data_IF_106095255620
#
_entry.id   IF_106095255620
#
_cell.length_a   1.000
_cell.length_b   1.000
_cell.length_c   1.000
_cell.angle_alpha   90.00
_cell.angle_beta   90.00
_cell.angle_gamma   90.00
#
_symmetry.space_group_name_H-M   'P 1'
#
loop_
_entity.id
_entity.type
_entity.pdbx_description
1 polymer ?
#
# COMPACT_ATOMS: atom_id res chain seq x y z
N UNK A 1 49.93 34.41 -6.01
CA UNK A 1 49.00 35.90 -6.59
C UNK A 1 48.05 35.31 -7.27
N UNK A 2 46.66 35.83 -7.31
CA UNK A 2 46.51 36.64 -6.63
C UNK A 2 44.54 35.91 -6.41
N UNK A 3 44.35 35.98 -5.16
CA UNK A 3 42.61 35.88 -5.00
C UNK A 3 42.04 36.72 -5.97
N UNK A 4 41.11 36.60 -6.26
CA UNK A 4 39.53 37.76 -6.19
C UNK A 4 38.54 36.67 -6.12
N UNK A 5 37.72 36.10 -5.01
CA UNK A 5 36.31 35.90 -4.79
C UNK A 5 35.50 37.09 -5.34
N UNK A 6 34.25 36.58 -5.61
CA UNK A 6 33.91 37.54 -5.43
C UNK A 6 32.17 36.43 -5.92
N UNK A 7 31.28 36.11 -4.57
CA UNK A 7 29.75 35.77 -4.38
C UNK A 7 28.82 36.86 -5.35
N UNK A 8 27.86 35.59 -5.58
CA UNK A 8 26.63 35.95 -5.65
C UNK A 8 25.43 34.93 -5.82
N UNK A 9 24.29 34.62 -5.73
CA UNK A 9 23.60 33.67 -5.10
C UNK A 9 22.75 34.06 -6.79
N UNK A 10 22.53 32.86 -7.26
CA UNK A 10 21.47 32.49 -8.15
C UNK A 10 21.00 31.39 -7.49
N UNK A 11 19.98 30.91 -6.74
CA UNK A 11 19.57 29.61 -6.27
C UNK A 11 18.77 28.89 -7.56
N UNK A 12 19.07 28.14 -7.78
CA UNK A 12 18.42 27.16 -8.87
C UNK A 12 16.82 26.96 -8.05
N UNK A 13 15.80 27.44 -8.61
CA UNK A 13 14.84 26.62 -7.74
C UNK A 13 14.54 25.02 -8.48
N UNK A 14 14.87 24.31 -7.19
CA UNK A 14 14.50 22.67 -6.69
C UNK A 14 13.34 22.59 -7.96
N UNK A 15 13.03 21.49 -9.01
CA UNK A 15 11.60 21.33 -9.60
C UNK A 15 11.20 21.06 -8.44
N UNK A 16 9.71 21.99 -9.05
CA UNK A 16 8.24 21.92 -8.39
C UNK A 16 7.58 20.76 -8.52
N UNK A 17 7.14 19.94 -7.39
CA UNK A 17 6.79 18.82 -7.10
C UNK A 17 6.30 17.87 -8.12
N UNK A 18 7.01 16.62 -8.51
CA UNK A 18 7.02 15.72 -9.23
C UNK A 18 4.79 15.49 -9.04
N UNK A 19 4.58 16.15 -9.76
CA UNK A 19 3.36 15.79 -10.07
C UNK A 19 2.45 14.68 -9.84
N UNK A 20 1.86 14.79 -8.66
CA UNK A 20 1.09 13.81 -8.49
C UNK A 20 0.23 13.18 -9.71
N UNK A 21 0.15 11.70 -10.23
CA UNK A 21 -0.76 11.62 -11.35
C UNK A 21 -2.26 12.33 -11.25
N UNK A 22 -2.15 13.24 -12.17
CA UNK A 22 -3.64 14.01 -12.44
C UNK A 22 -4.36 12.65 -12.77
N UNK A 23 -5.33 11.98 -11.91
CA UNK A 23 -6.51 10.81 -12.79
C UNK A 23 -6.80 11.89 -13.61
N UNK A 24 -6.47 12.00 -14.60
CA UNK A 24 -7.51 12.60 -15.71
C UNK A 24 -8.66 12.96 -15.70
N UNK A 25 -9.91 13.64 -15.90
CA UNK A 25 -11.79 13.36 -16.18
C UNK A 25 -11.13 12.62 -16.95
N UNK A 26 -12.31 11.47 -17.04
CA UNK A 26 -12.61 10.84 -18.11
C UNK A 26 -12.92 11.84 -19.38
N UNK A 27 -11.99 11.61 -20.24
CA UNK A 27 -12.44 11.82 -21.74
C UNK A 27 -13.80 11.78 -22.33
N UNK A 28 -14.18 12.23 -23.35
CA UNK A 28 -15.87 12.28 -23.78
C UNK A 28 -16.28 10.41 -24.25
N UNK A 29 -15.56 9.90 -24.83
CA UNK A 29 -15.15 8.83 -24.83
C UNK A 29 -15.35 7.37 -23.88
N UNK A 30 -14.44 8.08 -23.07
CA UNK A 30 -14.53 7.57 -21.89
C UNK A 30 -16.06 7.37 -20.77
N UNK A 31 -16.33 8.63 -20.79
CA UNK A 31 -17.34 8.89 -20.26
C UNK A 31 -18.41 7.76 -20.78
N UNK A 32 -18.46 8.44 -21.90
CA UNK A 32 -19.65 7.80 -23.14
C UNK A 32 -19.77 6.22 -22.78
N UNK A 33 -18.65 5.57 -22.97
CA UNK A 33 -18.10 3.80 -22.36
C UNK A 33 -18.72 3.66 -21.00
N UNK A 34 -18.49 4.15 -19.88
CA UNK A 34 -19.04 4.14 -18.61
C UNK A 34 -20.62 4.44 -18.70
N UNK A 35 -21.08 5.12 -19.34
CA UNK A 35 -22.92 5.29 -19.83
C UNK A 35 -23.50 4.49 -20.73
N UNK A 36 -22.65 3.43 -21.24
CA UNK A 36 -23.45 2.36 -22.43
C UNK A 36 -24.07 1.31 -21.45
N UNK A 37 -25.34 1.19 -22.02
CA UNK A 37 -25.58 0.22 -21.17
C UNK A 37 -25.56 -1.37 -21.88
N UNK A 38 -25.22 -1.06 -23.33
CA UNK A 38 -24.63 -2.52 -23.73
C UNK A 38 -23.19 -3.16 -23.75
N UNK A 39 -22.30 -2.21 -22.98
CA UNK A 39 -21.18 -2.76 -22.64
C UNK A 39 -21.66 -3.24 -21.21
N UNK A 40 -22.58 -2.54 -20.47
CA UNK A 40 -22.65 -2.79 -19.06
C UNK A 40 -23.52 -4.58 -19.09
N UNK A 41 -24.15 -4.97 -20.11
CA UNK A 41 -24.90 -6.07 -20.38
C UNK A 41 -23.65 -6.89 -20.71
N UNK A 42 -22.84 -6.70 -21.96
CA UNK A 42 -21.80 -7.17 -22.36
C UNK A 42 -21.24 -7.64 -21.08
N UNK A 43 -20.88 -7.30 -19.99
CA UNK A 43 -19.51 -7.29 -18.76
C UNK A 43 -18.31 -6.51 -19.07
N UNK A 44 -17.89 -5.90 -20.12
CA UNK A 44 -17.37 -5.15 -20.47
C UNK A 44 -16.82 -4.20 -19.46
N UNK A 45 -16.16 -4.11 -18.80
CA UNK A 45 -15.61 -3.72 -16.92
C UNK A 45 -15.26 -2.10 -17.45
N UNK A 46 -16.38 -1.37 -16.75
CA UNK A 46 -15.76 -0.10 -15.95
C UNK A 46 -14.47 0.00 -15.97
N UNK A 47 -13.99 1.01 -16.19
CA UNK A 47 -12.40 0.91 -16.06
C UNK A 47 -12.27 1.33 -14.69
N UNK A 48 -10.92 1.79 -13.53
CA UNK A 48 -11.07 2.16 -12.66
C UNK A 48 -11.09 3.45 -12.39
N UNK A 49 -11.41 4.17 -11.83
CA UNK A 49 -11.13 5.48 -11.14
C UNK A 49 -12.29 6.46 -11.37
N UNK A 50 -13.15 6.43 -12.21
CA UNK A 50 -14.26 7.47 -12.43
C UNK A 50 -15.20 8.29 -11.02
N UNK A 51 -14.51 9.68 -10.96
CA UNK A 51 -15.25 10.16 -10.17
C UNK A 51 -16.96 10.53 -10.65
N UNK A 52 -17.57 10.52 -9.84
CA UNK A 52 -19.32 10.71 -10.17
C UNK A 52 -18.84 12.46 -10.57
N UNK A 53 -20.51 12.44 -11.21
CA UNK A 53 -20.51 14.01 -12.06
C UNK A 53 -20.22 15.41 -10.68
N UNK A 54 -20.14 16.12 -11.82
CA UNK A 54 -20.05 17.76 -10.30
C UNK A 54 -21.86 18.02 -10.62
N UNK A 55 -22.39 17.84 -9.38
CA UNK A 55 -23.55 18.64 -9.08
C UNK A 55 -22.54 19.69 -8.90
N UNK A 56 -23.72 20.86 -9.52
CA UNK A 56 -23.83 22.21 -9.18
C UNK A 56 -23.60 22.36 -7.34
N UNK A 57 -23.86 23.97 -6.99
CA UNK A 57 -23.63 23.79 -5.77
C UNK A 57 -25.15 24.04 -4.64
N UNK A 58 -26.18 23.67 -5.36
CA UNK A 58 -27.58 23.79 -5.23
C UNK A 58 -27.82 21.99 -5.09
N UNK A 59 -27.48 21.15 -5.90
CA UNK A 59 -27.51 19.67 -6.35
C UNK A 59 -26.24 19.27 -5.07
N UNK A 60 -25.26 19.65 -4.62
CA UNK A 60 -24.26 18.93 -3.66
C UNK A 60 -24.85 19.83 -2.62
N UNK A 61 -25.15 20.35 -2.34
CA UNK A 61 -26.07 20.96 -0.96
C UNK A 61 -27.55 19.84 -1.02
N UNK A 62 -28.15 19.75 -1.78
CA UNK A 62 -29.29 18.70 -2.30
C UNK A 62 -29.03 17.42 -1.49
N UNK A 63 -27.79 16.58 -2.50
CA UNK A 63 -27.16 15.37 -2.07
C UNK A 63 -26.67 15.34 -0.66
N UNK A 64 -26.07 16.39 -0.23
CA UNK A 64 -25.46 16.71 1.14
C UNK A 64 -27.04 15.71 2.61
N UNK A 65 -27.71 17.06 2.19
CA UNK A 65 -28.84 16.91 2.94
C UNK A 65 -29.63 15.45 2.72
N UNK A 66 -30.32 15.07 1.44
CA UNK A 66 -30.28 13.44 0.96
C UNK A 66 -29.50 12.33 1.91
N UNK A 67 -28.10 12.40 1.50
CA UNK A 67 -27.12 11.76 1.92
C UNK A 67 -27.40 11.75 3.58
N UNK A 68 -27.38 12.54 4.44
CA UNK A 68 -27.08 12.58 5.57
C UNK A 68 -28.71 12.15 6.52
N UNK A 69 -30.45 12.59 5.33
CA UNK A 69 -31.33 11.73 6.20
C UNK A 69 -30.95 10.23 5.63
N UNK A 70 -30.67 10.07 5.08
CA UNK A 70 -30.44 8.45 4.44
C UNK A 70 -29.44 7.47 5.63
N UNK A 71 -28.49 8.48 5.72
CA UNK A 71 -27.62 7.70 7.18
C UNK A 71 -28.54 8.04 8.27
N UNK A 72 -28.97 8.91 8.62
CA UNK A 72 -29.98 8.83 9.76
C UNK A 72 -31.04 7.60 10.11
N UNK A 73 -31.25 7.69 8.55
CA UNK A 73 -32.30 6.72 8.12
C UNK A 73 -32.14 5.15 8.53
N UNK A 74 -30.47 4.76 7.88
CA UNK A 74 -29.97 3.97 7.84
C UNK A 74 -29.57 3.27 9.32
N UNK A 75 -29.06 4.54 10.45
CA UNK A 75 -28.73 4.44 11.76
C UNK A 75 -30.22 3.65 12.19
N UNK A 76 -31.38 4.02 12.30
CA UNK A 76 -32.63 4.07 12.85
C UNK A 76 -33.37 2.64 12.52
N UNK A 77 -32.81 2.07 10.99
CA UNK A 77 -33.05 0.46 10.62
C UNK A 77 -32.63 -0.48 11.61
N UNK A 78 -33.24 -1.21 12.44
CA UNK A 78 -32.69 -2.45 13.44
C UNK A 78 -31.76 -3.45 12.10
N UNK A 79 -30.68 -2.88 11.94
CA UNK A 79 -29.17 -3.39 11.48
C UNK A 79 -29.53 -5.46 11.65
N UNK A 80 -29.90 -5.61 10.68
CA UNK A 80 -29.56 -7.45 11.13
C UNK A 80 -28.35 -7.69 11.24
N UNK A 81 -27.61 -8.16 12.04
CA UNK A 81 -25.99 -8.65 12.80
C UNK A 81 -25.69 -9.65 11.37
N UNK A 82 -25.03 -9.26 10.92
CA UNK A 82 -24.31 -9.59 9.74
C UNK A 82 -23.11 -10.29 11.04
N UNK A 83 -22.88 -11.48 11.46
CA UNK A 83 -21.49 -12.53 11.88
C UNK A 83 -20.71 -11.12 11.69
N UNK A 84 -20.19 -10.66 12.86
CA UNK A 84 -18.50 -9.90 12.91
C UNK A 84 -17.50 -10.40 12.30
N UNK A 85 -17.91 -11.58 12.04
CA UNK A 85 -16.43 -12.56 11.67
C UNK A 85 -15.48 -12.07 10.58
N UNK A 86 -15.81 -11.09 9.71
CA UNK A 86 -15.27 -10.92 8.18
C UNK A 86 -14.85 -9.32 8.07
N UNK A 87 -15.09 -8.37 9.21
CA UNK A 87 -13.86 -7.03 8.80
C UNK A 87 -12.34 -7.72 8.90
N UNK A 88 -12.32 -7.99 7.55
CA UNK A 88 -10.54 -8.47 7.15
C UNK A 88 -9.60 -7.45 7.88
N UNK A 89 -9.27 -7.76 8.73
CA UNK A 89 -7.79 -6.79 9.60
C UNK A 89 -6.83 -6.88 8.48
N UNK A 90 -6.55 -5.90 7.99
CA UNK A 90 -5.70 -5.96 6.53
C UNK A 90 -4.42 -6.68 7.27
N UNK A 91 -4.06 -7.46 7.03
CA UNK A 91 -2.65 -8.66 7.34
C UNK A 91 -1.48 -7.73 6.80
N UNK A 92 -0.72 -7.99 7.62
CA UNK A 92 0.79 -7.73 7.20
C UNK A 92 1.22 -8.70 6.02
N UNK A 93 1.88 -8.52 4.62
CA UNK A 93 2.31 -9.21 3.83
C UNK A 93 3.84 -9.59 4.41
N UNK A 94 4.54 -10.60 3.77
CA UNK A 94 5.70 -11.03 3.74
C UNK A 94 6.68 -9.70 3.83
N UNK A 95 6.60 -8.94 3.31
CA UNK A 95 8.04 -7.94 2.71
C UNK A 95 7.63 -6.80 3.76
N UNK A 96 5.78 -6.23 4.52
CA UNK A 96 5.96 -5.87 5.32
C UNK A 96 6.76 -6.45 6.58
N UNK A 97 6.27 -7.66 7.36
CA UNK A 97 6.98 -7.98 8.39
C UNK A 97 8.11 -8.25 8.26
N UNK A 98 9.36 -8.64 7.13
CA UNK A 98 10.87 -8.25 6.89
C UNK A 98 10.92 -7.14 7.36
N UNK A 99 10.80 -5.82 6.12
CA UNK A 99 11.01 -4.33 6.67
C UNK A 99 10.95 -4.16 8.29
N UNK A 100 10.04 -4.59 8.77
CA UNK A 100 9.34 -3.90 10.81
C UNK A 100 10.36 -5.30 11.55
N UNK A 101 10.84 -6.18 11.23
CA UNK A 101 11.93 -6.87 11.80
C UNK A 101 13.51 -6.12 11.40
N UNK A 102 13.29 -6.06 10.51
CA UNK A 102 14.85 -5.20 10.40
C UNK A 102 15.22 -4.15 10.62
N UNK A 103 13.94 -3.18 10.89
CA UNK A 103 13.71 -1.75 11.63
C UNK A 103 14.14 -2.19 13.15
N UNK A 104 13.11 -2.80 13.64
CA UNK A 104 12.93 -3.59 14.76
C UNK A 104 14.31 -3.68 15.44
N UNK A 105 15.34 -4.90 15.14
CA UNK A 105 16.51 -5.55 15.19
C UNK A 105 17.97 -4.16 14.75
N UNK A 106 17.21 -3.30 13.91
CA UNK A 106 18.23 -2.11 13.91
C UNK A 106 18.02 -1.48 15.21
N UNK A 107 16.54 -0.70 15.57
CA UNK A 107 16.42 0.11 16.87
C UNK A 107 17.32 -1.00 18.17
N UNK A 108 17.15 -2.13 18.31
CA UNK A 108 17.91 -2.67 18.98
C UNK A 108 19.61 -2.64 19.15
N UNK A 109 19.60 -2.91 18.10
CA UNK A 109 21.38 -2.77 17.73
C UNK A 109 22.21 -1.41 18.29
N UNK A 110 20.81 -0.25 17.63
CA UNK A 110 21.54 1.04 18.15
C UNK A 110 21.24 1.74 19.50
N UNK A 111 20.54 0.68 20.40
CA UNK A 111 20.53 0.95 21.81
C UNK A 111 19.62 1.88 21.91
N UNK A 112 18.59 2.00 21.04
CA UNK A 112 17.81 2.95 21.04
C UNK A 112 16.33 3.08 21.79
N UNK A 113 16.52 3.72 23.35
CA UNK A 113 15.10 3.04 24.01
C UNK A 113 15.83 2.05 25.03
N UNK A 114 16.11 2.12 26.56
CA UNK A 114 17.11 1.90 27.34
C UNK A 114 16.41 0.84 28.31
N UNK A 115 15.06 1.35 28.12
CA UNK A 115 13.70 0.46 29.07
C UNK A 115 12.40 0.29 28.07
N UNK A 116 11.63 -0.47 28.57
CA UNK A 116 10.23 -0.79 27.48
C UNK A 116 9.71 0.19 26.95
N UNK A 117 9.35 1.57 27.95
CA UNK A 117 8.61 2.88 27.34
C UNK A 117 9.85 3.44 26.46
N UNK A 118 10.80 3.61 26.49
CA UNK A 118 11.66 4.31 25.47
C UNK A 118 12.29 3.12 24.08
N UNK A 119 12.12 2.05 24.61
CA UNK A 119 12.23 0.96 23.17
C UNK A 119 10.77 1.50 22.33
N UNK A 120 9.54 1.24 23.57
CA UNK A 120 8.23 1.68 22.74
C UNK A 120 7.93 3.04 21.98
N UNK A 121 8.77 4.00 22.05
CA UNK A 121 8.58 5.34 21.90
C UNK A 121 9.74 5.51 20.63
N UNK A 122 11.00 4.68 20.45
CA UNK A 122 12.07 4.56 19.60
C UNK A 122 11.35 4.22 18.13
N UNK A 123 10.62 2.55 18.41
CA UNK A 123 9.95 1.97 17.29
C UNK A 123 8.85 2.71 16.70
N UNK A 124 8.21 3.37 17.28
CA UNK A 124 7.31 4.24 16.94
C UNK A 124 8.26 5.70 16.25
N UNK A 125 8.68 6.30 16.37
CA UNK A 125 9.65 7.14 15.72
C UNK A 125 10.24 6.53 14.37
N UNK A 126 11.09 5.56 14.36
CA UNK A 126 11.69 5.02 13.92
C UNK A 126 10.60 4.57 12.69
N UNK A 127 9.54 3.55 12.83
CA UNK A 127 8.10 3.86 11.56
C UNK A 127 7.97 4.75 11.23
N UNK A 128 7.99 5.85 12.00
CA UNK A 128 7.56 7.11 11.38
C UNK A 128 8.88 7.46 10.42
N UNK A 129 9.88 7.84 10.79
CA UNK A 129 10.63 8.07 10.23
C UNK A 129 11.86 7.44 9.00
N UNK A 130 11.27 6.00 8.95
CA UNK A 130 12.00 4.88 8.03
C UNK A 130 11.93 5.76 6.34
N UNK A 131 11.31 6.43 6.18
CA UNK A 131 11.52 6.91 4.73
C UNK A 131 11.99 8.54 4.15
N UNK A 132 12.56 9.17 5.90
CA UNK A 132 12.83 10.25 5.16
C UNK A 132 14.28 10.32 6.55
N UNK A 133 14.27 9.64 7.25
CA UNK A 133 15.01 10.02 8.07
C UNK A 133 14.23 11.29 9.88
N UNK A 134 13.40 11.28 9.58
CA UNK A 134 12.48 12.53 10.37
C UNK A 134 10.98 12.26 10.32
N UNK A 135 10.69 12.32 11.57
CA UNK A 135 9.03 12.06 12.06
C UNK A 135 8.68 13.42 12.28
N UNK A 136 7.10 13.67 12.45
CA UNK A 136 6.32 14.33 12.96
C UNK A 136 5.42 13.99 14.12
N UNK A 137 5.61 14.38 15.48
CA UNK A 137 5.35 13.59 16.90
C UNK A 137 4.61 15.05 17.67
N UNK A 138 3.35 14.43 18.14
CA UNK A 138 2.53 15.34 19.23
C UNK A 138 2.48 14.81 20.84
N UNK A 139 2.08 15.53 21.55
CA UNK A 139 1.78 14.72 22.80
C UNK A 139 0.81 13.96 22.87
N UNK A 140 -0.04 14.51 21.60
CA UNK A 140 -1.35 12.85 21.84
C UNK A 140 -0.66 11.88 21.17
N UNK A 141 0.22 11.60 20.87
CA UNK A 141 0.78 10.62 20.05
C UNK A 141 1.16 9.58 21.75
N UNK A 142 2.47 10.61 21.93
CA UNK A 142 3.01 10.08 23.66
C UNK A 142 1.85 9.72 24.21
N UNK A 143 0.35 10.10 24.15
CA UNK A 143 -0.85 10.02 25.24
C UNK A 143 -1.36 8.39 24.67
N UNK A 144 -1.33 8.07 23.03
CA UNK A 144 -1.93 6.91 22.61
C UNK A 144 -0.99 5.98 23.09
N UNK A 145 0.08 5.91 22.86
CA UNK A 145 1.33 5.08 23.68
C UNK A 145 0.73 4.51 24.77
N UNK A 146 0.54 5.31 26.02
CA UNK A 146 0.51 5.12 27.32
C UNK A 146 2.15 4.78 27.94
N UNK A 147 2.93 5.37 27.58
CA UNK A 147 4.06 5.62 28.59
C UNK A 147 3.90 6.11 30.05
N UNK A 148 4.57 5.63 30.95
CA UNK A 148 4.31 5.24 32.27
C UNK A 148 5.07 6.88 32.73
N UNK A 149 6.35 6.93 32.39
CA UNK A 149 6.77 8.61 32.08
C UNK A 149 7.46 8.85 30.92
N UNK A 150 6.69 9.26 29.57
CA UNK A 150 7.21 10.16 28.86
C UNK A 150 8.11 11.09 28.51
N UNK A 151 8.46 11.45 29.82
CA UNK A 151 9.66 12.88 29.70
C UNK A 151 11.16 11.79 30.07
N UNK A 152 11.08 10.74 30.43
CA UNK A 152 12.07 9.99 31.05
C UNK A 152 12.41 9.08 29.40
N UNK A 153 11.26 8.48 28.93
CA UNK A 153 11.63 7.65 27.67
C UNK A 153 12.10 8.99 26.61
N UNK A 154 11.91 10.34 26.29
CA UNK A 154 12.15 11.29 25.53
C UNK A 154 13.21 11.39 25.73
N UNK A 155 13.64 12.06 27.47
CA UNK A 155 15.27 11.93 27.99
C UNK A 155 16.31 10.70 27.35
N UNK A 156 15.82 9.27 27.63
CA UNK A 156 16.53 8.56 26.81
C UNK A 156 17.31 8.40 25.91
N UNK A 157 16.31 8.40 24.87
CA UNK A 157 16.41 8.85 23.11
C UNK A 157 17.16 9.65 23.16
N UNK A 158 16.71 11.32 23.72
CA UNK A 158 17.54 12.28 23.18
C UNK A 158 19.20 12.65 23.84
N UNK A 159 19.19 12.07 24.75
CA UNK A 159 20.51 12.05 25.78
C UNK A 159 21.39 10.54 24.81
N UNK A 160 21.21 9.67 24.26
CA UNK A 160 21.91 8.92 23.45
C UNK A 160 21.91 9.78 21.89
N UNK A 161 21.88 10.73 21.81
CA UNK A 161 21.54 11.05 20.73
C UNK A 161 21.17 10.49 19.60
N UNK A 162 20.09 9.42 19.72
CA UNK A 162 19.31 8.83 18.94
C UNK A 162 17.84 9.69 17.91
N UNK A 163 17.96 10.45 19.04
CA UNK A 163 16.37 11.68 18.44
C UNK A 163 16.95 13.07 18.55
N UNK A 164 16.85 13.64 17.86
CA UNK A 164 17.63 15.09 17.64
C UNK A 164 16.41 15.67 17.88
N UNK A 165 15.75 15.97 18.81
CA UNK A 165 14.70 17.23 19.71
C UNK A 165 15.08 17.35 21.05
N UNK A 166 13.81 17.78 22.09
CA UNK A 166 13.65 17.84 23.48
C UNK A 166 12.59 17.45 24.00
N UNK A 167 13.10 16.52 24.72
CA UNK A 167 11.83 16.06 25.56
C UNK A 167 10.43 17.14 25.40
N UNK A 168 10.48 18.80 25.99
CA UNK A 168 9.16 19.59 26.11
C UNK A 168 9.16 19.59 24.78
N UNK A 169 9.53 19.71 23.72
CA UNK A 169 9.22 19.90 22.81
C UNK A 169 7.99 19.53 21.83
N UNK A 170 8.50 18.14 22.17
CA UNK A 170 7.18 16.89 21.61
C UNK A 170 6.23 16.82 22.51
N UNK A 171 6.64 17.10 24.44
CA UNK A 171 5.19 16.92 25.26
C UNK A 171 4.03 18.28 24.68
N UNK A 172 4.62 19.14 24.40
CA UNK A 172 4.24 20.47 24.20
C UNK A 172 3.34 20.67 22.74
N UNK A 173 3.57 20.12 21.73
CA UNK A 173 3.35 19.55 20.30
C UNK A 173 1.91 19.07 20.41
N UNK A 174 1.10 20.01 19.20
CA UNK A 174 -0.31 19.61 19.40
C UNK A 174 -0.56 19.30 17.47
N UNK A 175 -1.32 19.31 17.24
CA UNK A 175 -1.91 18.89 16.18
C UNK A 175 -1.92 19.70 14.90
N UNK A 176 -1.72 20.95 15.04
CA UNK A 176 -1.46 22.54 14.27
C UNK A 176 -0.38 22.75 13.91
N UNK A 177 0.53 22.26 15.63
CA UNK A 177 2.14 22.19 15.16
C UNK A 177 2.98 21.30 15.58
N UNK A 178 3.21 20.43 14.94
CA UNK A 178 3.54 19.03 15.21
C UNK A 178 5.25 19.24 15.70
N UNK A 179 5.90 18.64 16.28
CA UNK A 179 7.14 18.38 16.69
C UNK A 179 7.80 17.64 15.37
N UNK A 180 8.97 18.16 14.75
CA UNK A 180 9.87 17.51 13.80
C UNK A 180 10.60 17.20 14.31
N UNK A 181 11.04 15.36 14.73
CA UNK A 181 12.62 15.30 14.96
C UNK A 181 12.86 14.55 14.36
N UNK A 182 14.31 14.93 14.47
CA UNK A 182 15.06 14.04 13.28
C UNK A 182 16.12 12.92 14.02
N UNK A 183 15.97 11.74 13.09
CA UNK A 183 16.75 10.51 13.27
C UNK A 183 17.80 10.00 12.74
N UNK A 184 18.92 11.03 13.33
CA UNK A 184 20.23 10.83 12.45
C UNK A 184 20.22 8.97 11.77
N UNK A 185 20.36 8.35 12.86
CA UNK A 185 21.09 7.11 11.95
C UNK A 185 19.57 6.56 11.17
N UNK A 186 18.49 7.15 10.82
CA UNK A 186 17.91 7.06 9.87
C UNK A 186 18.00 7.64 8.50
N UNK A 187 18.96 9.18 8.93
CA UNK A 187 18.92 10.04 7.51
C UNK A 187 19.48 9.00 6.22
N UNK A 188 19.37 8.95 5.05
CA UNK A 188 19.10 9.04 4.14
C UNK A 188 18.60 7.42 3.36
N UNK A 189 17.72 7.10 4.20
CA UNK A 189 16.33 6.11 4.07
C UNK A 189 17.38 4.58 3.65
N UNK A 190 17.42 4.13 5.01
CA UNK A 190 18.45 2.80 4.78
C UNK A 190 17.12 1.76 3.74
N UNK A 191 15.83 1.61 3.81
CA UNK A 191 15.61 0.90 2.93
C UNK A 191 14.82 1.32 1.92
N UNK A 192 14.76 0.71 0.77
CA UNK A 192 14.29 0.99 -0.35
C UNK A 192 12.64 0.85 -0.33
N UNK A 193 12.13 0.96 0.26
CA UNK A 193 9.98 0.88 0.20
C UNK A 193 9.34 1.70 0.40
N UNK A 194 8.47 1.81 -0.29
CA UNK A 194 7.48 2.79 -0.47
C UNK A 194 6.47 3.30 0.28
N UNK A 195 5.77 4.06 0.65
CA UNK A 195 5.24 4.33 1.70
C UNK A 195 4.44 3.45 2.62
N UNK A 196 3.20 2.87 1.22
CA UNK A 196 2.33 1.43 1.08
C UNK A 196 2.95 0.51 2.40
N UNK A 197 4.53 0.24 2.36
CA UNK A 197 5.24 -0.85 3.03
C UNK A 197 5.06 -0.56 4.35
N UNK A 198 5.74 1.34 4.51
CA UNK A 198 5.84 1.87 6.10
C UNK A 198 4.56 1.84 6.70
N UNK A 199 3.50 2.09 6.11
CA UNK A 199 2.18 2.71 6.64
C UNK A 199 1.59 1.15 6.84
N UNK A 200 1.64 0.50 6.42
CA UNK A 200 1.37 -1.09 6.87
C UNK A 200 2.14 -1.50 8.16
N UNK A 201 2.77 -1.45 8.08
CA UNK A 201 3.77 -2.12 9.56
C UNK A 201 3.42 -0.97 10.55
N UNK A 202 3.47 0.45 9.97
CA UNK A 202 3.33 1.75 11.50
C UNK A 202 1.94 1.20 11.89
N UNK A 203 0.47 0.52 10.90
CA UNK A 203 -0.43 0.67 11.28
C UNK A 203 -0.95 -0.99 12.24
N UNK A 204 0.09 -2.05 11.38
CA UNK A 204 -0.10 -2.96 12.16
C UNK A 204 0.43 -3.24 13.42
N UNK A 205 1.37 -2.10 14.19
CA UNK A 205 1.87 -2.37 15.26
C UNK A 205 0.81 -1.53 16.14
N UNK A 206 0.50 -0.34 15.58
CA UNK A 206 -0.84 0.21 16.18
C UNK A 206 -1.75 -0.30 16.93
N UNK A 207 -2.32 -1.37 15.74
CA UNK A 207 -3.06 -2.25 16.58
C UNK A 207 -2.83 -3.17 16.79
N UNK A 208 -2.14 -4.04 16.84
CA UNK A 208 -1.65 -4.32 17.85
C UNK A 208 -1.56 -4.22 19.51
N UNK A 209 -0.84 -3.17 20.00
CA UNK A 209 -0.77 -2.50 20.85
C UNK A 209 -1.99 -1.87 21.30
N UNK A 210 -3.01 -1.54 20.65
CA UNK A 210 -4.49 -1.28 21.12
C UNK A 210 -5.43 -2.43 20.85
N UNK A 211 -4.94 -3.71 20.68
CA UNK A 211 -5.36 -4.39 20.99
C UNK A 211 -6.66 -5.11 22.26
N UNK A 212 -7.44 -5.36 22.56
CA UNK A 212 -8.10 -5.44 23.06
C UNK A 212 -7.93 -6.23 24.63
N UNK A 213 -6.98 -7.23 24.71
CA UNK A 213 -6.01 -7.95 25.36
C UNK A 213 -4.79 -7.03 25.71
N UNK A 214 -4.61 -6.66 24.83
CA UNK A 214 -3.28 -5.21 25.66
C UNK A 214 -3.57 -3.98 25.79
N UNK A 215 -4.24 -3.10 25.31
CA UNK A 215 -4.45 -1.86 25.06
C UNK A 215 -4.41 -1.34 27.01
N UNK A 216 -4.58 -1.96 28.03
CA UNK A 216 -4.82 -1.47 29.32
C UNK A 216 -3.76 -2.42 30.06
N UNK A 217 -2.70 -2.86 29.13
CA UNK A 217 -1.56 -3.64 29.74
C UNK A 217 0.17 -2.84 29.68
N UNK A 218 1.07 -3.22 31.10
CA UNK A 218 2.28 -2.48 30.95
C UNK A 218 2.96 -2.53 29.20
N UNK A 219 3.67 -1.71 29.17
CA UNK A 219 4.35 -1.58 27.86
C UNK A 219 5.69 -2.59 27.60
N UNK A 220 5.64 -3.46 29.20
CA UNK A 220 7.03 -4.47 28.56
C UNK A 220 5.71 -5.84 28.19
N UNK A 221 4.85 -5.74 28.84
CA UNK A 221 3.69 -6.87 27.94
C UNK A 221 2.98 -7.05 26.30
N UNK A 222 3.22 -5.74 26.19
CA UNK A 222 2.62 -5.27 25.27
C UNK A 222 3.74 -4.82 23.92
N UNK A 223 5.36 -4.78 24.29
CA UNK A 223 6.06 -5.00 22.93
C UNK A 223 6.28 -6.61 23.15
N UNK A 224 6.47 -7.13 24.20
CA UNK A 224 6.87 -8.98 23.98
C UNK A 224 5.53 -9.20 22.82
N UNK A 225 4.86 -9.24 23.19
CA UNK A 225 3.19 -9.51 22.68
C UNK A 225 3.34 -9.15 21.19
N UNK A 226 4.30 -7.90 20.65
CA UNK A 226 4.14 -7.43 19.41
C UNK A 226 5.41 -7.73 18.75
N UNK A 227 6.09 -7.80 19.59
CA UNK A 227 7.48 -8.71 19.12
C UNK A 227 7.28 -10.19 18.73
N UNK A 228 6.94 -11.20 19.60
CA UNK A 228 6.41 -12.24 19.05
C UNK A 228 5.46 -12.29 17.79
N UNK A 229 4.27 -11.71 17.83
CA UNK A 229 3.69 -11.44 16.93
C UNK A 229 3.94 -11.43 15.59
N UNK A 230 4.96 -10.45 15.55
CA UNK A 230 5.73 -9.75 14.50
C UNK A 230 6.77 -11.09 13.65
N UNK A 231 7.31 -12.10 14.83
CA UNK A 231 8.11 -13.07 14.47
C UNK A 231 7.51 -14.52 14.55
N UNK A 232 6.23 -14.53 14.26
CA UNK A 232 5.19 -15.78 13.90
C UNK A 232 5.21 -16.17 13.04
N UNK A 233 5.14 -17.76 12.12
CA UNK A 233 5.45 -17.69 10.94
C UNK A 233 3.44 -18.08 10.49
N UNK A 234 3.13 -17.94 9.60
CA UNK A 234 1.76 -17.61 8.75
C UNK A 234 0.70 -18.33 9.71
N UNK A 235 0.84 -19.48 10.34
CA UNK A 235 0.26 -20.64 10.98
C UNK A 235 0.14 -19.88 12.51
N UNK A 236 1.09 -18.96 12.98
CA UNK A 236 1.48 -18.63 13.88
C UNK A 236 2.25 -19.02 14.96
N UNK A 237 3.24 -20.01 14.30
CA UNK A 237 4.08 -20.57 15.35
C UNK A 237 5.24 -19.48 15.45
N UNK A 238 5.86 -19.76 16.65
CA UNK A 238 6.76 -18.21 17.52
C UNK A 238 8.28 -19.68 17.68
N UNK A 239 8.98 -19.18 17.31
CA UNK A 239 10.41 -19.27 17.55
C UNK A 239 11.64 -18.58 17.48
N UNK A 240 11.84 -18.02 18.78
CA UNK A 240 13.17 -16.65 18.87
C UNK A 240 13.85 -17.45 19.94
N UNK A 241 15.24 -16.56 19.86
CA UNK A 241 15.93 -17.01 20.68
C UNK A 241 15.66 -15.88 22.33
N UNK A 242 15.56 -16.27 23.04
CA UNK A 242 15.59 -15.40 24.54
C UNK A 242 15.74 -14.24 24.71
N UNK A 243 17.33 -14.28 24.29
CA UNK A 243 18.43 -12.91 24.36
C UNK A 243 17.60 -12.10 23.70
N UNK A 244 17.43 -12.46 22.58
CA UNK A 244 16.93 -11.45 21.24
C UNK A 244 15.47 -10.84 21.56
N UNK A 245 14.82 -11.59 22.50
CA UNK A 245 13.63 -10.83 22.71
C UNK A 245 13.79 -10.07 23.81
N UNK A 246 14.72 -10.33 24.72
CA UNK A 246 15.06 -9.62 26.28
C UNK A 246 15.87 -8.11 25.66
N UNK A 247 16.67 -8.05 24.73
CA UNK A 247 17.61 -6.83 24.03
C UNK A 247 16.51 -6.01 23.19
N UNK A 248 15.73 -6.96 21.88
CA UNK A 248 14.68 -6.26 21.55
C UNK A 248 13.64 -5.52 22.36
N UNK A 249 13.00 -5.96 23.10
CA UNK A 249 11.97 -5.49 24.25
C UNK A 249 12.47 -4.47 25.34
N UNK A 250 13.96 -4.43 25.34
CA UNK A 250 14.60 -3.52 26.71
C UNK A 250 14.35 -4.09 28.21
N UNK A 251 14.28 -5.53 28.23
CA UNK A 251 13.63 -6.35 29.63
C UNK A 251 15.26 -6.76 30.09
N UNK A 252 15.51 -6.58 31.47
CA UNK A 252 16.15 -6.39 32.47
C UNK A 252 16.86 -7.76 32.08
N UNK A 253 15.98 -9.23 31.75
CA UNK A 253 16.73 -10.12 31.60
C UNK A 253 15.62 -11.23 31.27
N UNK A 254 16.17 -12.82 31.47
CA UNK A 254 15.43 -13.44 30.84
C UNK A 254 14.10 -14.04 31.76
N UNK A 255 14.57 -13.89 32.98
CA UNK A 255 13.50 -13.91 34.43
C UNK A 255 12.18 -13.30 34.16
N UNK A 256 12.51 -11.75 33.58
CA UNK A 256 11.79 -11.05 33.46
C UNK A 256 10.95 -11.44 32.44
N UNK A 257 11.49 -11.87 30.97
CA UNK A 257 10.68 -12.31 29.72
C UNK A 257 9.76 -13.30 30.38
N UNK A 258 10.49 -14.64 31.27
CA UNK A 258 9.55 -15.86 31.41
C UNK A 258 7.91 -15.01 31.98
N UNK A 259 8.19 -14.20 33.31
CA UNK A 259 6.81 -13.32 34.29
C UNK A 259 6.12 -13.25 32.66
N UNK A 260 6.78 -12.62 31.74
CA UNK A 260 6.27 -11.88 30.85
C UNK A 260 5.46 -13.10 30.20
N UNK A 261 6.07 -14.09 29.62
CA UNK A 261 5.65 -15.35 28.88
C UNK A 261 3.99 -16.16 29.27
N UNK A 262 4.17 -15.71 30.60
CA UNK A 262 3.49 -16.74 31.78
C UNK A 262 2.32 -16.15 31.45
N UNK A 263 2.38 -14.45 31.72
CA UNK A 263 1.17 -13.37 31.73
C UNK A 263 0.56 -13.69 29.73
N UNK A 264 1.45 -13.55 29.21
CA UNK A 264 0.77 -13.94 27.74
C UNK A 264 0.13 -15.11 27.75
N UNK A 265 0.49 -16.31 28.08
CA UNK A 265 -0.38 -16.82 28.04
C UNK A 265 -1.95 -17.23 28.50
N UNK A 266 -1.63 -16.62 30.26
CA UNK A 266 -3.16 -16.08 30.78
C UNK A 266 -3.60 -15.72 30.20
N UNK A 267 -3.37 -14.52 29.64
CA UNK A 267 -3.84 -13.51 28.65
C UNK A 267 -4.54 -14.42 27.18
N UNK A 268 -4.62 -15.67 26.92
CA UNK A 268 -4.46 -16.46 25.99
C UNK A 268 -3.88 -15.83 24.35
N UNK A 269 -2.91 -14.57 24.68
CA UNK A 269 -1.95 -14.14 23.75
C UNK A 269 -1.47 -15.14 22.48
N UNK A 270 -0.31 -16.36 23.80
CA UNK A 270 -0.09 -17.03 22.92
C UNK A 270 -0.70 -17.96 23.73
N UNK A 271 -0.13 -19.58 22.99
CA UNK A 271 -0.58 -21.09 23.37
C UNK A 271 0.86 -21.85 23.91
N UNK A 272 0.82 -23.09 24.21
CA UNK A 272 2.29 -24.09 23.97
C UNK A 272 3.38 -23.25 24.04
N UNK A 273 3.61 -22.67 25.43
CA UNK A 273 4.29 -22.33 25.76
C UNK A 273 5.40 -23.48 25.87
N UNK A 274 6.94 -23.33 25.65
CA UNK A 274 8.31 -23.93 25.79
C UNK A 274 9.11 -23.29 25.36
N UNK A 275 9.95 -23.70 26.60
CA UNK A 275 11.21 -22.82 26.85
C UNK A 275 12.74 -24.01 26.37
N UNK A 276 13.10 -24.62 25.76
CA UNK A 276 14.36 -25.12 24.98
C UNK A 276 15.59 -24.59 24.72
N UNK A 277 16.66 -25.34 25.57
CA UNK A 277 17.51 -24.24 25.06
C UNK A 277 17.60 -23.19 24.84
N UNK A 278 17.04 -21.82 25.80
CA UNK A 278 17.33 -20.93 25.12
C UNK A 278 16.59 -20.15 24.21
N UNK A 279 15.89 -20.62 23.78
CA UNK A 279 14.56 -20.54 23.21
C UNK A 279 13.37 -20.72 22.80
N UNK A 280 12.53 -19.11 22.87
CA UNK A 280 11.18 -19.31 23.30
C UNK A 280 10.23 -19.91 21.95
N UNK A 281 9.63 -20.78 22.23
CA UNK A 281 9.13 -21.55 21.66
C UNK A 281 7.20 -21.31 21.94
N UNK A 282 6.22 -20.94 21.24
CA UNK A 282 4.71 -20.85 21.17
C UNK A 282 4.28 -20.90 19.88
N UNK A 283 2.58 -20.39 20.19
CA UNK A 283 1.82 -20.07 18.99
C UNK A 283 1.20 -19.21 19.41
N UNK A 284 0.67 -18.37 18.44
CA UNK A 284 -0.65 -17.78 18.79
C UNK A 284 -1.67 -18.26 18.61
N UNK A 285 -3.12 -17.55 19.72
CA UNK A 285 -4.09 -18.29 19.68
C UNK A 285 -5.10 -17.82 18.15
N UNK A 286 -6.05 -18.73 18.47
CA UNK A 286 -7.10 -18.12 17.50
C UNK A 286 -7.07 -16.46 17.11
N UNK A 287 -7.20 -15.99 18.63
CA UNK A 287 -7.80 -14.84 18.79
C UNK A 287 -6.55 -13.87 18.17
N UNK A 288 -5.37 -14.09 18.07
CA UNK A 288 -4.01 -13.32 17.89
C UNK A 288 -3.47 -13.68 16.31
N UNK A 289 -3.72 -15.02 16.04
CA UNK A 289 -3.66 -15.47 14.81
C UNK A 289 -3.63 -14.60 14.03
N UNK A 290 -4.67 -13.34 13.54
CA UNK A 290 -5.12 -12.37 12.97
C UNK A 290 -3.78 -11.37 12.85
N UNK A 291 -2.87 -11.47 13.39
CA UNK A 291 -1.69 -10.59 13.81
C UNK A 291 -0.67 -11.66 13.33
N UNK A 292 -0.10 -12.35 12.86
CA UNK A 292 0.59 -12.82 12.06
C UNK A 292 0.88 -12.32 10.77
N UNK A 293 1.67 -12.53 9.85
CA UNK A 293 1.74 -12.10 8.41
C UNK A 293 0.86 -13.01 7.51
N UNK A 294 0.38 -12.58 6.47
CA UNK A 294 -0.28 -13.74 5.43
C UNK A 294 0.75 -13.73 4.64
N UNK A 295 0.92 -15.10 3.86
CA UNK A 295 2.15 -15.44 2.70
C UNK A 295 1.27 -14.60 1.21
N UNK A 296 2.08 -14.41 0.53
CA UNK A 296 1.58 -13.70 -0.51
C UNK A 296 0.81 -14.79 -1.21
N UNK A 297 -0.37 -14.77 -2.17
CA UNK A 297 -0.93 -15.73 -2.71
C UNK A 297 -0.10 -16.39 -4.02
N UNK A 298 -0.12 -17.58 -4.10
CA UNK A 298 0.38 -17.92 -4.76
C UNK A 298 0.94 -17.52 -6.81
N UNK A 299 1.42 -17.35 -7.07
CA UNK A 299 1.85 -16.15 -8.16
C UNK A 299 0.32 -16.89 -9.20
N UNK A 300 -0.18 -16.26 -9.68
CA UNK A 300 -1.17 -16.50 -10.63
C UNK A 300 -0.71 -17.26 -11.32
N UNK A 301 -0.95 -18.58 -11.53
CA UNK A 301 -0.31 -19.54 -12.82
C UNK A 301 -0.58 -18.50 -14.19
N UNK A 302 0.76 -18.47 -15.05
CA UNK A 302 0.73 -17.68 -16.24
C UNK A 302 -0.26 -18.55 -16.76
N UNK A 303 -1.43 -17.62 -17.29
CA UNK A 303 -2.46 -18.31 -18.18
C UNK A 303 -2.22 -18.95 -19.27
N UNK A 304 -1.64 -20.15 -19.33
CA UNK A 304 -1.46 -21.48 -20.20
C UNK A 304 -2.49 -21.14 -21.36
N UNK A 305 -2.42 -19.73 -22.25
CA UNK A 305 -3.02 -19.81 -23.30
C UNK A 305 -2.19 -20.06 -24.63
N UNK A 306 -2.86 -21.01 -25.17
CA UNK A 306 -1.44 -21.44 -26.70
C UNK A 306 -1.55 -20.01 -27.13
N UNK A 307 -0.14 -20.34 -28.21
CA UNK A 307 -0.01 -19.02 -29.00
C UNK A 307 -1.15 -19.28 -30.46
N UNK A 308 -2.19 -18.20 -30.47
CA UNK A 308 -2.73 -18.06 -31.71
C UNK A 308 -2.06 -18.03 -33.06
N UNK A 309 -0.95 -17.43 -33.05
CA UNK A 309 -0.17 -17.36 -34.11
C UNK A 309 1.30 -18.39 -34.04
N UNK A 310 1.56 -18.68 -35.17
CA UNK A 310 2.95 -19.81 -35.52
C UNK A 310 4.16 -18.51 -34.85
N UNK A 311 5.20 -19.30 -34.07
CA UNK A 311 5.86 -18.52 -32.85
C UNK A 311 7.43 -18.43 -34.11
N UNK A 312 7.16 -19.28 -34.61
CA UNK A 312 8.33 -19.65 -35.40
C UNK A 312 8.46 -18.19 -36.71
N UNK A 313 7.55 -17.44 -36.65
CA UNK A 313 7.54 -16.28 -37.84
C UNK A 313 7.82 -14.93 -36.98
N UNK A 314 8.37 -14.13 -37.36
CA UNK A 314 8.99 -13.08 -36.59
C UNK A 314 7.59 -11.99 -36.31
N UNK A 315 7.38 -11.45 -35.09
CA UNK A 315 6.07 -10.77 -35.04
C UNK A 315 5.27 -9.77 -36.11
N UNK A 316 6.49 -8.75 -36.73
CA UNK A 316 6.05 -8.10 -37.99
C UNK A 316 5.48 -8.70 -38.47
N UNK A 317 6.26 -9.99 -39.33
CA UNK A 317 4.99 -10.46 -40.21
C UNK A 317 3.93 -11.23 -40.18
N UNK A 318 3.94 -11.56 -38.85
CA UNK A 318 2.59 -12.10 -38.11
C UNK A 318 1.43 -10.87 -38.26
N UNK A 319 2.18 -9.95 -37.98
CA UNK A 319 1.22 -8.99 -37.45
C UNK A 319 0.40 -8.12 -38.82
N UNK A 320 1.58 -8.15 -40.04
CA UNK A 320 1.22 -7.97 -41.19
C UNK A 320 0.43 -8.89 -42.06
N UNK A 321 0.00 -10.26 -41.44
CA UNK A 321 -1.02 -11.13 -41.87
C UNK A 321 -2.22 -11.15 -41.06
N UNK A 322 -2.31 -10.62 -39.62
CA UNK A 322 -3.23 -9.81 -39.19
C UNK A 322 -4.12 -8.74 -39.87
N UNK A 323 -3.62 -7.57 -40.65
CA UNK A 323 -4.17 -6.79 -41.28
C UNK A 323 -4.37 -6.56 -42.46
N UNK A 324 -3.62 -7.56 -43.43
CA UNK A 324 -3.40 -7.09 -44.99
C UNK A 324 -4.92 -7.90 -44.98
N UNK A 325 -5.13 -7.05 -46.41
CA UNK A 325 -5.89 -6.52 -47.19
C UNK A 325 -7.66 -7.09 -45.79
N UNK A 326 -7.39 -6.45 -44.59
CA UNK A 326 -8.31 -6.37 -43.44
C UNK A 326 -8.64 -4.94 -43.06
N UNK A 327 -8.10 -3.91 -43.56
CA UNK A 327 -7.59 -2.33 -43.03
C UNK A 327 -8.98 -1.68 -43.25
N UNK A 328 -9.48 -1.91 -44.20
CA UNK A 328 -10.63 -1.09 -44.27
C UNK A 328 -12.05 -1.24 -43.95
N UNK A 329 -11.53 -2.92 -43.66
CA UNK A 329 -12.57 -3.55 -43.05
C UNK A 329 -12.48 -3.56 -41.23
N UNK A 330 -12.03 -3.54 -40.52
CA UNK A 330 -11.04 -2.96 -39.52
C UNK A 330 -11.67 -1.28 -38.87
N UNK A 331 -11.43 -0.33 -39.73
CA UNK A 331 -12.05 0.77 -39.94
C UNK A 331 -13.40 0.86 -40.04
N UNK A 332 -13.71 0.14 -40.57
CA UNK A 332 -15.07 0.03 -40.90
C UNK A 332 -15.77 -0.16 -40.22
N UNK A 333 -15.54 -1.20 -38.94
CA UNK A 333 -16.04 -2.12 -37.77
C UNK A 333 -15.99 -1.10 -36.53
N UNK A 334 -14.71 0.03 -36.75
CA UNK A 334 -14.65 0.84 -35.78
C UNK A 334 -15.48 2.09 -35.80
N UNK A 335 -15.66 2.38 -36.89
CA UNK A 335 -17.01 3.40 -36.78
C UNK A 335 -18.08 2.96 -36.62
N UNK A 336 -18.32 1.39 -37.16
CA UNK A 336 -19.62 0.98 -36.91
C UNK A 336 -19.91 0.43 -34.94
N UNK A 337 -18.81 0.34 -34.73
CA UNK A 337 -19.14 0.42 -32.98
C UNK A 337 -19.16 1.85 -32.37
N UNK A 338 -18.44 3.14 -32.90
CA UNK A 338 -18.58 4.08 -32.83
C UNK A 338 -20.26 4.60 -32.88
N UNK A 339 -21.09 4.40 -34.31
CA UNK A 339 -22.03 4.92 -34.08
C UNK A 339 -23.29 4.40 -33.35
N UNK A 340 -22.62 2.73 -32.86
CA UNK A 340 -23.62 2.05 -32.29
C UNK A 340 -23.56 2.70 -30.51
N UNK A 341 -21.94 2.31 -30.18
CA UNK A 341 -21.83 2.86 -28.67
C UNK A 341 -21.65 3.93 -27.87
N UNK A 342 -21.85 5.25 -29.47
CA UNK A 342 -21.40 6.16 -29.00
C UNK A 342 -19.56 6.37 -28.28
N UNK A 343 -19.04 5.73 -28.82
CA UNK A 343 -17.38 5.75 -27.87
C UNK A 343 -16.99 4.80 -29.19
N UNK A 344 -15.35 4.92 -28.93
CA UNK A 344 -14.81 3.88 -29.59
C UNK A 344 -14.80 2.68 -28.61
N UNK A 345 -13.79 1.36 -29.67
CA UNK A 345 -14.05 0.16 -28.65
C UNK A 345 -12.54 0.17 -27.82
N UNK A 346 -12.59 -0.93 -27.33
CA UNK A 346 -11.14 -1.33 -26.33
C UNK A 346 -10.46 -2.21 -27.45
N UNK A 347 -9.05 -2.57 -27.29
CA UNK A 347 -8.56 -2.93 -28.13
C UNK A 347 -8.51 -4.92 -27.89
N UNK A 348 -9.19 -5.23 -26.81
CA UNK A 348 -9.87 -6.27 -26.68
C UNK A 348 -11.00 -6.61 -27.67
N UNK A 349 -11.81 -5.35 -27.63
CA UNK A 349 -13.12 -5.69 -28.28
C UNK A 349 -12.57 -5.64 -30.20
N UNK A 350 -12.08 -5.07 -30.78
CA UNK A 350 -11.09 -5.31 -31.81
C UNK A 350 -10.66 -6.29 -32.24
N UNK A 351 -9.74 -7.28 -31.09
CA UNK A 351 -9.29 -8.39 -31.43
C UNK A 351 -10.06 -9.25 -30.84
N UNK A 352 -10.70 -9.09 -30.10
CA UNK A 352 -12.14 -10.60 -30.28
C UNK A 352 -12.92 -10.32 -31.60
N UNK A 353 -13.63 -9.15 -32.42
CA UNK A 353 -13.87 -9.34 -33.29
C UNK A 353 -13.30 -10.05 -34.96
N UNK A 354 -12.18 -9.52 -34.48
CA UNK A 354 -10.86 -10.03 -35.83
C UNK A 354 -10.48 -11.44 -35.55
N UNK A 355 -10.96 -12.03 -34.49
CA UNK A 355 -9.79 -13.26 -33.68
C UNK A 355 -8.49 -12.90 -34.07
N UNK A 356 -7.63 -11.89 -33.11
CA UNK A 356 -6.66 -11.81 -33.02
C UNK A 356 -6.28 -11.77 -31.94
N UNK A 357 -5.11 -12.22 -31.49
CA UNK A 357 -4.37 -13.10 -30.23
C UNK A 357 -4.82 -11.79 -28.75
N UNK A 358 -5.51 -12.15 -27.83
CA UNK A 358 -6.41 -11.93 -27.07
C UNK A 358 -4.94 -10.97 -26.20
N UNK A 359 -5.17 -10.03 -25.32
CA UNK A 359 -3.88 -9.59 -24.20
C UNK A 359 -3.26 -11.07 -23.46
N UNK A 360 -4.60 -11.63 -23.26
CA UNK A 360 -3.57 -12.94 -22.31
C UNK A 360 -3.15 -14.15 -23.00
N UNK A 361 -3.07 -14.16 -24.47
CA UNK A 361 -2.24 -15.26 -25.39
C UNK A 361 -0.83 -14.81 -25.04
N UNK A 362 0.13 -15.50 -25.19
CA UNK A 362 1.86 -15.35 -25.50
C UNK A 362 1.78 -15.02 -26.71
N UNK A 363 1.43 -14.62 -27.32
CA UNK A 363 1.46 -13.46 -28.64
C UNK A 363 0.78 -12.45 -28.86
N UNK A 364 0.50 -12.02 -28.13
CA UNK A 364 -0.34 -11.12 -27.54
C UNK A 364 0.32 -9.58 -28.16
N UNK A 365 1.68 -9.71 -28.39
CA UNK A 365 2.81 -8.36 -28.90
C UNK A 365 2.20 -8.15 -30.48
N UNK A 366 2.03 -9.28 -30.91
CA UNK A 366 1.24 -9.27 -32.72
C UNK A 366 0.07 -8.75 -32.67
N UNK A 367 -0.58 -8.44 -31.45
CA UNK A 367 -2.23 -7.43 -31.58
C UNK A 367 -1.17 -6.09 -31.54
N UNK A 368 -0.14 -5.70 -30.54
CA UNK A 368 -0.04 -4.77 -30.35
C UNK A 368 0.89 -3.93 -31.72
N UNK A 369 1.55 -4.71 -32.33
CA UNK A 369 1.84 -4.39 -33.56
C UNK A 369 1.37 -4.47 -34.83
N UNK A 370 -0.04 -5.56 -34.68
CA UNK A 370 -1.17 -4.86 -36.09
C UNK A 370 -2.02 -3.72 -35.65
N UNK A 371 -2.26 -2.93 -34.26
CA UNK A 371 -2.39 -2.24 -34.16
C UNK A 371 -1.64 -0.83 -34.21
N UNK A 372 -0.69 -0.69 -34.66
CA UNK A 372 0.66 -0.15 -34.56
C UNK A 372 0.54 0.30 -36.31
N UNK A 373 0.92 -1.20 -36.84
CA UNK A 373 0.71 -0.89 -38.72
C UNK A 373 -0.68 0.09 -39.18
N UNK A 374 -1.95 -0.44 -38.56
CA UNK A 374 -3.24 0.41 -38.74
C UNK A 374 -3.05 1.83 -38.07
N UNK A 375 -2.50 2.06 -37.43
CA UNK A 375 -1.97 3.85 -37.20
C UNK A 375 -0.88 4.56 -37.96
N UNK A 376 -0.35 3.43 -38.59
CA UNK A 376 1.12 4.54 -39.49
C UNK A 376 0.57 4.66 -40.67
N UNK A 377 -0.07 3.75 -40.96
CA UNK A 377 -0.94 3.54 -42.04
C UNK A 377 -2.24 4.49 -42.80
N UNK A 378 -2.37 5.17 -41.14
CA UNK A 378 -3.57 6.19 -40.67
C UNK A 378 -5.29 5.46 -41.39
N UNK A 379 -5.13 3.95 -41.13
CA UNK A 379 -6.38 3.54 -41.18
C UNK A 379 -7.44 3.31 -39.89
N UNK A 380 -6.39 3.81 -39.08
CA UNK A 380 -7.02 3.82 -37.12
C UNK A 380 -6.28 5.24 -36.48
N UNK A 381 -6.69 5.93 -35.52
CA UNK A 381 -6.42 6.79 -34.83
C UNK A 381 -7.46 7.06 -33.14
N UNK A 382 -6.32 8.20 -32.54
CA UNK A 382 -7.33 7.81 -31.26
C UNK A 382 -6.57 7.40 -30.26
N UNK A 383 -5.12 6.18 -30.52
CA UNK A 383 -4.74 6.17 -29.89
C UNK A 383 -4.06 6.78 -28.73
N UNK A 384 -3.62 6.01 -27.40
CA UNK A 384 -3.13 6.61 -26.27
C UNK A 384 -4.91 7.05 -25.29
N UNK A 385 -5.37 7.15 -25.53
CA UNK A 385 -6.94 7.74 -25.31
C UNK A 385 -7.82 6.07 -24.71
N UNK A 386 -8.70 6.16 -23.63
CA UNK A 386 -8.91 4.84 -23.40
C UNK A 386 -10.60 4.95 -24.09
N UNK A 387 -10.96 4.09 -25.18
CA UNK A 387 -12.34 3.81 -25.66
C UNK A 387 -11.97 5.02 -26.35
N UNK A 388 -10.93 5.55 -27.35
CA UNK A 388 -10.50 6.49 -28.30
C UNK A 388 -10.54 6.26 -29.38
N UNK A 389 -10.77 5.37 -29.69
CA UNK A 389 -10.21 4.28 -31.21
C UNK A 389 -11.30 4.71 -32.10
N UNK A 390 -10.79 5.32 -33.10
CA UNK A 390 -11.51 5.42 -34.36
C UNK A 390 -11.10 5.42 -35.69
N UNK A 391 -11.45 5.11 -36.98
CA UNK A 391 -11.37 5.19 -38.49
C UNK A 391 -11.02 6.27 -39.07
N UNK A 392 -9.60 6.36 -39.61
CA UNK A 392 -8.59 7.13 -40.55
C UNK A 392 -9.38 6.82 -41.82
N UNK A 393 -8.71 7.73 -42.59
CA UNK A 393 -8.89 7.54 -44.39
C UNK A 393 -7.96 6.35 -45.23
N UNK A 394 -7.04 6.24 -44.18
CA UNK A 394 -6.18 4.94 -44.71
C UNK A 394 -4.98 5.73 -46.05
N UNK A 395 -4.25 5.11 -45.95
CA UNK A 395 -3.40 5.24 -47.54
C UNK A 395 -3.24 4.00 -48.20
N UNK A 396 -3.80 3.45 -49.05
CA UNK A 396 -3.36 2.16 -49.57
C UNK A 396 -2.14 1.96 -49.94
N UNK A 397 -2.07 0.99 -49.42
CA UNK A 397 -0.55 0.77 -49.42
C UNK A 397 -0.14 0.26 -50.85
#
# INVERSE_FOLDING_TARGET
MTQHTATSDVGEPLPSKTSQPRFHRPNKDLAAAMECARCKEQGISVPPGGAPPRLTNSEAKRAKKERKRAQTEARARPQVKVPVDRKRMPRMGPHHAEFFRDLWARTAAEGAGTFPDGRLLALTFALRGALRGEANFTGQDLRILRLEDAHAALSDLTSSGWLDTTPERVIEADAANPALCDLPSLAGTPWKIGNGVRSRASGWFTRTLAHKKMRKKPNRLRLVAAYLALHADPEGRIRVPAEDVVDACALSDTGELAELLTWLTDLSWIEGLSADGGVVGASLTEVTLPLAYQPLPPPTPPRTAPASTPLDVPVADRARDLVRGREERVARWVEAYRAEHGHGPSWSAVADAFAWPPRQAPDHDVTHEAFRLLSEDGWLTGFGVPFGLRSGRGTPA
#
